data_IF_260865496654
#
_entry.id   IF_260865496654
#
_cell.length_a   1.000
_cell.length_b   1.000
_cell.length_c   1.000
_cell.angle_alpha   90.00
_cell.angle_beta   90.00
_cell.angle_gamma   90.00
#
_symmetry.space_group_name_H-M   'P 1'
#
loop_
_entity.id
_entity.type
_entity.pdbx_description
1 polymer ?
#
# COMPACT_ATOMS: atom_id res chain seq x y z
N UNK A 1 20.15 -21.82 33.54
CA UNK A 1 20.60 -21.51 32.30
C UNK A 1 21.68 -19.99 32.03
N UNK A 2 22.88 -19.69 32.34
CA UNK A 2 23.87 -18.67 32.33
C UNK A 2 23.78 -18.69 30.93
N UNK A 3 23.42 -16.50 31.23
CA UNK A 3 23.22 -16.03 29.77
C UNK A 3 24.57 -15.44 29.79
N UNK A 4 25.59 -15.78 28.94
CA UNK A 4 26.87 -15.20 28.31
C UNK A 4 26.06 -13.91 27.79
N UNK A 5 26.26 -12.46 28.40
CA UNK A 5 26.13 -10.86 27.83
C UNK A 5 27.20 -10.78 27.25
N UNK A 6 27.76 -10.82 26.50
CA UNK A 6 29.71 -10.26 25.86
C UNK A 6 28.79 -9.38 25.29
N UNK A 7 29.24 -7.57 24.98
CA UNK A 7 29.92 -6.63 25.22
C UNK A 7 30.29 -6.41 23.14
N UNK A 8 29.53 -5.18 22.72
CA UNK A 8 29.61 -4.11 22.73
C UNK A 8 30.17 -3.33 22.14
N UNK A 9 29.52 -2.02 20.84
CA UNK A 9 29.86 -1.30 20.42
C UNK A 9 29.23 -0.01 21.32
N UNK A 10 30.60 0.60 21.32
CA UNK A 10 30.80 2.28 21.52
C UNK A 10 29.72 2.58 21.34
N UNK A 11 29.45 3.73 21.76
CA UNK A 11 28.33 4.76 22.36
C UNK A 11 29.00 6.31 21.89
N UNK A 12 29.43 6.87 20.54
CA UNK A 12 29.96 8.07 20.87
C UNK A 12 28.48 9.39 20.71
N UNK A 13 28.28 9.57 21.36
CA UNK A 13 27.62 11.05 21.34
C UNK A 13 29.08 12.29 21.31
N UNK A 14 28.58 13.39 20.64
CA UNK A 14 27.96 14.81 21.19
C UNK A 14 27.56 15.71 20.33
N UNK A 15 26.46 16.19 20.67
CA UNK A 15 25.69 17.70 20.89
C UNK A 15 25.91 18.33 19.41
N UNK A 16 24.52 18.90 18.69
CA UNK A 16 24.20 20.33 18.77
C UNK A 16 22.92 20.86 17.80
N UNK A 17 22.26 21.96 18.63
CA UNK A 17 21.28 21.93 18.17
C UNK A 17 20.73 22.68 17.01
N UNK A 18 19.50 23.29 16.33
CA UNK A 18 19.10 24.14 16.17
C UNK A 18 17.62 24.67 15.98
N UNK A 19 17.08 25.61 16.33
CA UNK A 19 15.82 26.03 15.96
C UNK A 19 15.57 26.08 14.48
N UNK A 20 14.41 26.27 13.69
CA UNK A 20 13.72 27.27 13.37
C UNK A 20 12.68 27.10 12.19
N UNK A 21 11.36 27.42 12.72
CA UNK A 21 10.56 28.13 11.61
C UNK A 21 9.56 27.45 10.35
N UNK A 22 8.06 27.71 10.48
CA UNK A 22 6.95 27.12 9.68
C UNK A 22 7.13 28.02 8.37
N UNK A 23 6.25 26.97 7.26
CA UNK A 23 5.52 27.80 6.54
C UNK A 23 4.45 26.99 5.54
N UNK A 24 3.67 27.61 5.67
CA UNK A 24 2.40 26.54 4.65
C UNK A 24 2.91 27.44 3.26
N UNK A 25 2.48 26.13 2.53
CA UNK A 25 2.01 27.03 1.15
C UNK A 25 0.77 25.79 0.27
N UNK A 26 -0.26 26.74 0.55
CA UNK A 26 -1.16 26.39 -0.43
C UNK A 26 -0.88 26.72 -1.89
N UNK A 27 -1.30 25.89 -2.83
CA UNK A 27 -1.33 26.44 -4.32
C UNK A 27 -2.03 25.69 -5.22
N UNK A 28 -3.23 26.73 -5.19
CA UNK A 28 -4.66 26.91 -5.48
C UNK A 28 -3.94 27.26 -7.01
N UNK A 29 -4.01 27.10 -8.16
CA UNK A 29 -3.88 27.46 -9.39
C UNK A 29 -4.85 28.27 -10.23
N UNK A 30 -5.80 29.25 -10.21
CA UNK A 30 -6.66 30.14 -10.84
C UNK A 30 -6.85 31.00 -11.28
N UNK A 31 -6.64 30.78 -13.05
CA UNK A 31 -7.06 31.84 -13.60
C UNK A 31 -6.88 33.63 -13.38
N UNK A 32 -6.40 34.05 -14.81
CA UNK A 32 -5.61 35.15 -15.27
C UNK A 32 -5.41 35.20 -16.69
N UNK A 33 -7.10 35.61 -17.30
CA UNK A 33 -6.87 35.58 -18.92
C UNK A 33 -6.97 37.24 -18.84
N UNK A 34 -6.09 38.27 -19.61
CA UNK A 34 -6.20 39.67 -20.22
C UNK A 34 -5.95 40.17 -21.47
N UNK A 35 -7.17 39.77 -22.46
CA UNK A 35 -6.38 40.48 -23.57
C UNK A 35 -4.89 41.16 -24.56
N UNK A 36 -5.51 40.81 -25.76
CA UNK A 36 -5.06 41.08 -26.65
C UNK A 36 -4.37 42.67 -27.07
N UNK A 37 -3.66 43.38 -28.19
CA UNK A 37 -3.75 42.85 -29.70
C UNK A 37 -2.52 42.91 -30.33
N UNK A 38 -2.66 41.84 -31.71
CA UNK A 38 -1.82 42.06 -32.85
C UNK A 38 -0.89 42.64 -33.26
N UNK A 39 0.54 41.85 -34.09
CA UNK A 39 1.47 42.40 -35.26
C UNK A 39 1.68 41.21 -35.80
N UNK A 40 1.38 40.86 -37.33
CA UNK A 40 2.00 39.87 -38.04
C UNK A 40 3.29 40.36 -38.69
N UNK A 41 4.16 40.29 -39.83
CA UNK A 41 4.48 39.13 -40.55
C UNK A 41 5.85 38.50 -40.84
N UNK A 42 5.09 37.23 -41.48
CA UNK A 42 5.91 36.23 -42.64
C UNK A 42 7.28 35.64 -42.66
N UNK A 43 7.59 34.38 -42.76
CA UNK A 43 7.89 34.02 -43.72
C UNK A 43 8.25 32.18 -43.96
N UNK A 44 8.49 31.82 -44.96
CA UNK A 44 8.45 30.48 -45.45
C UNK A 44 9.64 29.84 -45.04
N UNK A 45 9.76 28.14 -44.61
CA UNK A 45 10.26 27.16 -45.08
C UNK A 45 9.87 25.57 -44.50
N UNK A 46 10.18 24.99 -45.29
CA UNK A 46 9.23 23.75 -45.25
C UNK A 46 10.33 22.32 -44.79
N UNK A 47 9.37 21.78 -44.19
CA UNK A 47 9.73 19.71 -44.30
C UNK A 47 10.51 19.65 -43.35
N UNK A 48 9.83 18.41 -42.49
CA UNK A 48 9.90 17.06 -42.54
C UNK A 48 9.69 16.66 -41.39
N UNK A 49 9.53 15.43 -41.33
CA UNK A 49 9.02 13.99 -40.25
C UNK A 49 9.49 14.14 -39.14
N UNK A 50 8.98 13.83 -37.87
CA UNK A 50 8.82 12.90 -37.03
C UNK A 50 7.54 12.41 -36.27
N UNK A 51 7.57 11.31 -35.98
CA UNK A 51 6.27 10.45 -35.61
C UNK A 51 6.32 10.99 -34.19
N UNK A 52 5.50 10.85 -32.88
CA UNK A 52 5.34 11.31 -32.02
C UNK A 52 6.16 9.89 -31.08
N UNK A 53 7.02 10.20 -30.97
CA UNK A 53 8.38 9.29 -29.94
C UNK A 53 6.71 9.57 -28.64
N UNK A 54 6.47 8.11 -28.63
CA UNK A 54 5.67 8.55 -27.04
C UNK A 54 6.77 8.13 -25.94
N UNK A 55 7.40 9.19 -25.82
CA UNK A 55 8.77 9.16 -25.00
C UNK A 55 8.23 8.88 -23.13
N UNK A 56 7.71 8.08 -22.72
CA UNK A 56 7.46 7.14 -21.48
C UNK A 56 9.18 7.03 -20.97
N UNK A 57 9.69 7.95 -20.31
CA UNK A 57 10.76 7.62 -19.69
C UNK A 57 11.64 9.29 -18.51
N UNK A 58 10.56 9.11 -17.90
CA UNK A 58 10.86 9.37 -16.64
C UNK A 58 9.90 9.66 -15.24
N UNK A 59 9.46 8.58 -15.14
CA UNK A 59 8.49 8.78 -13.41
C UNK A 59 8.55 7.78 -12.78
N UNK A 60 9.92 7.00 -12.81
CA UNK A 60 10.23 5.97 -12.40
C UNK A 60 10.25 6.21 -10.42
N UNK A 61 10.73 7.16 -10.05
CA UNK A 61 10.75 7.19 -8.60
C UNK A 61 9.58 8.02 -8.06
N UNK A 62 8.62 8.56 -9.08
CA UNK A 62 7.60 8.83 -8.00
C UNK A 62 6.63 8.11 -7.93
N UNK A 63 6.34 7.42 -8.95
CA UNK A 63 5.61 6.18 -8.97
C UNK A 63 5.37 5.19 -8.62
N UNK A 64 6.76 4.75 -8.11
CA UNK A 64 6.82 3.76 -7.26
C UNK A 64 6.52 4.06 -5.72
N UNK A 65 7.11 5.38 -5.32
CA UNK A 65 7.18 5.86 -4.17
C UNK A 65 5.41 6.08 -3.78
N UNK A 66 4.69 5.93 -4.30
CA UNK A 66 3.40 6.59 -4.91
C UNK A 66 2.45 5.09 -4.18
N UNK A 67 3.24 4.21 -5.31
CA UNK A 67 2.70 3.30 -5.36
C UNK A 67 3.00 2.22 -4.16
N UNK A 68 3.89 1.96 -3.13
CA UNK A 68 4.63 2.09 -1.67
C UNK A 68 3.68 2.83 -0.34
N UNK A 69 2.94 3.93 -0.59
CA UNK A 69 2.49 4.49 -0.17
C UNK A 69 0.79 4.09 -0.17
N UNK A 70 0.53 3.86 -0.92
CA UNK A 70 -0.93 3.41 -1.58
C UNK A 70 -0.68 1.82 -0.66
N UNK A 71 -0.12 1.08 -0.60
CA UNK A 71 -0.39 -0.33 -0.75
C UNK A 71 -0.09 -0.57 1.12
N UNK A 72 0.92 0.30 1.48
CA UNK A 72 0.95 0.68 3.36
C UNK A 72 -0.42 0.68 3.90
N UNK A 73 -0.81 2.08 3.53
CA UNK A 73 -2.09 2.93 3.94
C UNK A 73 -3.71 1.55 3.48
N UNK A 74 -3.64 1.07 2.49
CA UNK A 74 -4.46 0.42 2.23
C UNK A 74 -4.47 -0.96 3.19
N UNK A 75 -3.10 -1.71 2.86
CA UNK A 75 -3.21 -2.76 3.90
C UNK A 75 -3.84 -2.72 5.03
N UNK A 76 -2.92 -1.77 6.17
CA UNK A 76 -2.83 -1.19 7.26
C UNK A 76 -4.56 -0.77 7.39
N UNK A 77 -5.68 -0.88 7.19
CA UNK A 77 -6.74 -0.06 6.52
C UNK A 77 -7.21 -1.48 6.29
N UNK A 78 -7.13 -2.06 5.53
CA UNK A 78 -7.89 -3.93 5.62
C UNK A 78 -7.77 -4.65 7.05
N UNK A 79 -6.86 -4.52 7.63
CA UNK A 79 -6.25 -5.64 9.02
C UNK A 79 -7.07 -4.68 9.76
N UNK A 80 -7.38 -3.34 9.68
CA UNK A 80 -7.97 -2.54 11.29
C UNK A 80 -9.19 -2.93 11.30
N UNK A 81 -9.51 -3.34 12.70
CA UNK A 81 -10.92 -3.76 13.08
C UNK A 81 -12.01 -2.79 13.13
N UNK A 82 -11.75 -1.42 13.02
CA UNK A 82 -12.41 -0.70 12.68
C UNK A 82 -12.65 -0.48 11.23
N UNK A 83 -12.19 -0.61 10.33
CA UNK A 83 -12.62 -0.68 9.12
C UNK A 83 -13.95 -1.65 8.38
N UNK A 84 -14.76 -0.67 7.55
CA UNK A 84 -16.15 -0.95 7.40
C UNK A 84 -15.72 -2.47 6.61
N UNK A 85 -17.03 -3.72 6.62
CA UNK A 85 -16.36 -4.73 5.43
C UNK A 85 -16.77 -4.23 4.47
N UNK A 86 -17.44 -3.42 3.85
CA UNK A 86 -17.69 -2.69 2.24
C UNK A 86 -16.65 -2.12 1.93
N UNK A 87 -15.77 -1.35 2.84
CA UNK A 87 -14.23 -0.90 2.58
C UNK A 87 -13.37 -2.28 2.15
N UNK A 88 -13.13 -2.93 3.11
CA UNK A 88 -12.57 -3.68 3.56
C UNK A 88 -12.10 -4.81 1.99
N UNK A 89 -13.73 -5.00 1.79
CA UNK A 89 -14.00 -5.68 0.24
C UNK A 89 -13.34 -5.06 -0.99
N UNK A 90 -13.21 -3.34 -0.69
CA UNK A 90 -12.82 -2.79 -1.77
C UNK A 90 -11.17 -2.68 -2.07
N UNK A 91 -10.48 -3.30 -1.02
CA UNK A 91 -9.18 -3.39 -0.53
C UNK A 91 -8.50 -5.06 -0.88
N UNK A 92 -9.41 -5.81 -1.05
CA UNK A 92 -9.31 -7.44 -1.29
C UNK A 92 -9.32 -7.66 -2.34
N UNK A 93 -8.55 -8.17 -3.49
CA UNK A 93 -8.40 -8.56 -4.46
C UNK A 93 -9.28 -10.05 -4.74
N UNK A 94 -10.06 -9.87 -6.03
CA UNK A 94 -11.12 -10.73 -6.16
C UNK A 94 -12.07 -10.48 -4.93
N UNK A 95 -12.47 -9.10 -4.00
CA UNK A 95 -13.51 -8.59 -3.02
C UNK A 95 -14.57 -9.64 -3.07
N UNK A 96 -15.13 -8.97 -4.35
CA UNK A 96 -16.80 -9.57 -4.04
C UNK A 96 -17.12 -11.12 -3.83
N UNK A 97 -15.50 -12.34 -4.20
CA UNK A 97 -15.76 -13.51 -3.96
C UNK A 97 -15.65 -13.93 -2.27
N UNK A 98 -15.16 -12.86 -1.65
CA UNK A 98 -14.82 -12.64 -0.30
C UNK A 98 -15.99 -12.20 0.77
N UNK A 99 -17.16 -11.77 -0.35
CA UNK A 99 -18.39 -10.97 1.10
C UNK A 99 -18.57 -11.89 2.52
N UNK A 100 -19.23 -13.27 1.90
CA UNK A 100 -19.29 -13.68 2.82
C UNK A 100 -18.02 -13.89 4.06
N UNK A 101 -16.85 -14.01 3.47
CA UNK A 101 -15.92 -14.59 4.17
C UNK A 101 -15.41 -12.89 5.43
N UNK A 102 -15.38 -12.03 4.63
CA UNK A 102 -15.34 -11.11 5.27
C UNK A 102 -16.23 -10.36 6.37
N UNK A 103 -17.40 -10.88 5.84
CA UNK A 103 -18.56 -10.76 6.79
C UNK A 103 -18.51 -11.38 8.44
N UNK A 104 -18.23 -12.98 7.92
CA UNK A 104 -17.82 -13.88 9.08
C UNK A 104 -16.76 -13.89 10.04
N UNK A 105 -15.63 -13.36 9.86
CA UNK A 105 -14.37 -13.11 9.85
C UNK A 105 -14.80 -11.66 10.62
N UNK A 106 -15.64 -10.55 10.32
CA UNK A 106 -15.52 -9.27 11.26
C UNK A 106 -16.34 -9.76 12.57
N UNK A 107 -17.61 -10.74 12.07
CA UNK A 107 -17.89 -11.04 13.40
C UNK A 107 -17.31 -12.01 14.70
N UNK A 108 -16.27 -12.51 13.97
CA UNK A 108 -15.54 -12.97 14.77
C UNK A 108 -14.85 -12.66 16.04
N UNK A 109 -14.34 -12.77 17.48
CA UNK A 109 -13.96 -12.44 18.23
C UNK A 109 -12.19 -11.99 17.55
N UNK A 110 -11.70 -12.99 16.79
CA UNK A 110 -10.26 -12.40 16.45
C UNK A 110 -10.21 -11.37 15.17
N UNK A 111 -11.19 -10.89 14.61
CA UNK A 111 -11.14 -9.68 14.05
C UNK A 111 -11.52 -8.34 14.70
N UNK A 112 -12.18 -8.37 15.68
CA UNK A 112 -11.66 -7.30 17.03
C UNK A 112 -10.36 -6.88 17.39
N UNK A 113 -9.81 -7.83 17.27
CA UNK A 113 -8.76 -8.01 17.61
C UNK A 113 -6.90 -7.34 16.88
N UNK A 114 -7.71 -7.66 15.87
CA UNK A 114 -6.72 -8.04 14.39
C UNK A 114 -5.98 -6.36 13.99
N UNK A 115 -5.06 -6.26 13.66
CA UNK A 115 -4.13 -5.04 13.33
C UNK A 115 -3.05 -5.68 12.54
N UNK A 116 -2.60 -4.92 11.34
CA UNK A 116 -1.74 -4.75 10.76
C UNK A 116 -0.20 -3.51 10.74
N UNK A 117 0.37 -4.11 11.19
CA UNK A 117 1.98 -3.07 10.68
C UNK A 117 2.66 -3.57 9.37
N UNK A 118 2.84 -2.65 8.61
CA UNK A 118 3.87 -2.85 7.27
C UNK A 118 5.25 -2.74 7.35
N UNK A 119 6.05 -3.52 7.58
CA UNK A 119 7.95 -3.17 7.84
C UNK A 119 8.08 -2.52 6.54
N UNK A 120 7.97 -3.43 5.44
CA UNK A 120 8.44 -3.08 3.77
C UNK A 120 7.39 -3.50 2.71
N UNK A 121 7.86 -2.78 2.11
CA UNK A 121 7.18 -3.09 0.38
C UNK A 121 7.88 -3.17 -0.49
N UNK A 122 8.25 -4.30 -1.37
CA UNK A 122 9.02 -4.52 -2.32
C UNK A 122 8.19 -4.26 -3.45
N UNK A 123 8.09 -3.73 -4.67
CA UNK A 123 7.21 -3.68 -6.05
C UNK A 123 8.35 -4.99 -6.80
N UNK A 124 7.20 -6.14 -7.28
CA UNK A 124 8.44 -6.91 -7.95
C UNK A 124 7.95 -7.03 -9.33
N UNK A 125 6.94 -6.18 -9.87
CA UNK A 125 5.94 -5.56 -11.34
C UNK A 125 5.64 -4.70 -11.18
N UNK A 126 4.54 -3.58 -12.20
CA UNK A 126 4.17 -2.69 -12.35
C UNK A 126 2.45 -2.91 -11.42
N UNK A 127 2.43 -4.17 -11.63
CA UNK A 127 0.82 -4.20 -10.57
C UNK A 127 1.19 -5.24 -9.47
N UNK A 128 1.99 -5.93 -8.89
CA UNK A 128 2.78 -6.63 -8.10
C UNK A 128 3.70 -6.21 -7.11
N UNK A 129 3.20 -6.41 -5.81
CA UNK A 129 4.73 -6.05 -5.09
C UNK A 129 4.71 -7.31 -3.83
N UNK A 130 5.87 -7.39 -3.22
CA UNK A 130 5.73 -8.13 -1.96
C UNK A 130 5.80 -7.53 -0.41
N UNK A 131 5.18 -7.91 0.10
CA UNK A 131 4.46 -6.62 1.49
C UNK A 131 5.11 -7.46 2.69
N UNK A 132 5.77 -7.53 3.63
CA UNK A 132 6.37 -7.89 4.64
C UNK A 132 5.88 -6.73 5.71
N UNK A 133 5.15 -7.68 6.65
CA UNK A 133 4.21 -7.50 7.63
C UNK A 133 3.97 -8.10 9.19
N UNK A 134 3.23 -7.50 10.08
CA UNK A 134 3.18 -8.41 11.35
C UNK A 134 1.99 -8.03 11.64
N UNK A 135 0.88 -8.87 12.32
CA UNK A 135 -0.41 -9.01 12.84
C UNK A 135 0.11 -9.03 14.47
N UNK A 136 -0.69 -8.02 14.86
CA UNK A 136 -1.41 -7.62 15.77
C UNK A 136 -2.80 -8.40 16.26
N UNK A 137 -2.77 -8.71 17.12
CA UNK A 137 -4.07 -9.52 18.01
C UNK A 137 -4.44 -8.84 19.30
N UNK A 138 -5.26 -8.35 19.87
CA UNK A 138 -5.66 -7.55 21.25
C UNK A 138 -4.75 -7.26 21.75
N UNK A 139 -3.24 -6.16 21.01
CA UNK A 139 -2.25 -5.65 21.92
C UNK A 139 -0.89 -7.00 21.70
N UNK A 140 -1.27 -7.68 21.25
CA UNK A 140 -0.24 -8.73 21.38
C UNK A 140 0.48 -9.18 20.08
N UNK A 141 1.52 -9.15 19.51
CA UNK A 141 2.21 -9.80 18.30
C UNK A 141 1.36 -11.55 18.26
N UNK A 142 0.69 -11.84 16.98
CA UNK A 142 0.55 -12.79 16.50
C UNK A 142 1.17 -13.35 15.09
N UNK A 143 1.69 -12.59 14.76
CA UNK A 143 2.47 -13.23 13.56
C UNK A 143 3.57 -11.60 13.52
N UNK A 144 4.78 -12.36 13.29
CA UNK A 144 6.00 -11.63 12.90
C UNK A 144 6.92 -11.94 11.67
N UNK A 145 7.41 -10.57 10.91
CA UNK A 145 7.89 -10.87 9.77
C UNK A 145 6.90 -11.47 8.61
N UNK A 146 6.09 -11.56 8.52
CA UNK A 146 5.03 -12.34 7.46
C UNK A 146 5.51 -12.16 6.07
N UNK A 147 5.03 -12.44 5.27
CA UNK A 147 5.16 -11.97 3.82
C UNK A 147 3.79 -12.39 2.91
N UNK A 148 3.72 -11.35 2.46
CA UNK A 148 2.16 -11.76 1.46
C UNK A 148 1.86 -10.87 0.47
N UNK A 149 1.28 -10.90 -0.80
CA UNK A 149 1.27 -10.14 -1.63
C UNK A 149 0.26 -8.57 -1.78
N UNK A 150 0.65 -7.95 -2.32
CA UNK A 150 -0.32 -6.68 -2.73
C UNK A 150 -0.55 -6.82 -4.62
N UNK A 151 -1.83 -6.14 -4.90
CA UNK A 151 -1.96 -6.48 -6.56
C UNK A 151 -2.86 -5.12 -7.07
N UNK A 152 -2.23 -4.85 -7.72
CA UNK A 152 -3.06 -3.51 -8.56
C UNK A 152 -4.00 -3.84 -9.26
N UNK A 153 -5.61 -3.72 -8.96
CA UNK A 153 -6.45 -4.23 -9.55
C UNK A 153 -7.22 -3.01 -9.66
N UNK A 154 -7.80 -2.40 -11.21
CA UNK A 154 -8.87 -1.68 -11.10
C UNK A 154 -8.27 -0.35 -10.58
N UNK A 155 -7.45 -0.03 -10.66
CA UNK A 155 -6.14 1.37 -10.32
C UNK A 155 -5.93 1.26 -9.04
N UNK A 156 -6.36 0.16 -8.11
CA UNK A 156 -5.88 0.52 -5.92
C UNK A 156 -5.40 -0.99 -6.52
N UNK A 157 -4.21 -0.34 -5.61
CA UNK A 157 -3.33 -1.64 -4.70
C UNK A 157 -4.15 -2.38 -3.47
N UNK A 158 -4.44 -3.58 -3.64
CA UNK A 158 -4.88 -4.48 -3.00
C UNK A 158 -4.47 -5.48 -2.28
N UNK A 159 -4.81 -5.99 -1.16
CA UNK A 159 -4.57 -6.94 -0.25
C UNK A 159 -4.53 -8.33 -1.42
N UNK A 160 -3.65 -9.16 -1.28
CA UNK A 160 -3.71 -10.48 -2.21
C UNK A 160 -4.34 -11.30 -1.60
N UNK A 161 -5.36 -12.21 -2.56
CA UNK A 161 -5.90 -13.26 -1.92
C UNK A 161 -5.14 -14.60 -1.23
N UNK A 162 -3.81 -14.37 -1.40
CA UNK A 162 -3.36 -14.92 -0.83
C UNK A 162 -3.67 -15.44 0.79
N UNK A 163 -2.72 -13.72 0.65
CA UNK A 163 -3.12 -13.15 2.14
C UNK A 163 -4.23 -13.63 3.08
N UNK A 164 -5.06 -13.72 2.29
CA UNK A 164 -6.73 -13.57 3.27
C UNK A 164 -7.07 -15.02 3.39
N UNK A 165 -6.62 -15.89 2.44
CA UNK A 165 -7.02 -17.56 2.38
C UNK A 165 -6.20 -18.43 2.88
N UNK A 166 -4.92 -17.28 3.34
CA UNK A 166 -4.08 -18.27 4.39
C UNK A 166 -4.57 -17.80 5.53
N UNK A 167 -5.22 -16.86 6.48
CA UNK A 167 -5.45 -16.42 7.66
C UNK A 167 -7.02 -17.05 7.56
N UNK A 168 -7.77 -17.51 6.73
CA UNK A 168 -9.23 -18.24 6.59
C UNK A 168 -8.66 -19.46 6.83
N UNK A 169 -7.68 -20.21 6.40
CA UNK A 169 -7.27 -21.47 6.35
C UNK A 169 -6.63 -21.87 8.13
N UNK A 170 -5.98 -21.10 8.50
CA UNK A 170 -5.64 -20.95 10.11
C UNK A 170 -7.14 -20.85 10.85
N UNK A 171 -7.37 -19.65 10.52
CA UNK A 171 -8.77 -19.43 11.55
C UNK A 171 -9.79 -20.89 11.35
N UNK A 172 -9.92 -21.44 10.31
CA UNK A 172 -10.96 -22.62 9.66
C UNK A 172 -9.85 -23.85 10.79
N UNK A 173 -8.79 -23.95 10.84
CA UNK A 173 -8.24 -25.59 11.32
C UNK A 173 -8.36 -25.12 13.29
N UNK A 174 -8.90 -23.60 13.25
CA UNK A 174 -9.49 -23.62 14.96
C UNK A 174 -10.64 -23.57 15.16
N UNK A 175 -11.45 -23.22 14.45
CA UNK A 175 -13.08 -23.08 14.60
C UNK A 175 -13.72 -23.61 13.48
N UNK A 176 -13.25 -25.12 12.84
CA UNK A 176 -13.98 -25.62 12.26
C UNK A 176 -15.28 -24.61 11.31
N UNK A 177 -14.41 -23.79 10.50
CA UNK A 177 -15.25 -23.03 9.53
C UNK A 177 -14.88 -23.29 8.36
N UNK A 178 -15.97 -23.32 7.22
CA UNK A 178 -15.65 -23.33 6.15
C UNK A 178 -14.33 -22.29 5.11
N UNK A 179 -13.58 -22.59 4.60
CA UNK A 179 -12.84 -21.75 3.90
C UNK A 179 -13.90 -21.27 2.38
N UNK A 180 -13.58 -20.58 1.81
CA UNK A 180 -14.46 -20.44 0.15
C UNK A 180 -14.04 -21.27 -0.51
N UNK A 181 -14.38 -21.57 -1.70
CA UNK A 181 -13.76 -22.27 -2.93
C UNK A 181 -13.21 -21.39 -3.46
N UNK A 182 -13.29 -20.21 -3.46
CA UNK A 182 -12.15 -19.03 -4.34
C UNK A 182 -10.49 -18.79 -3.62
N UNK A 183 -10.55 -19.74 -2.40
CA UNK A 183 -9.22 -20.01 -2.00
C UNK A 183 -8.57 -21.26 -2.20
N UNK A 184 -8.99 -22.03 -3.41
CA UNK A 184 -8.38 -22.61 -3.76
C UNK A 184 -7.90 -22.52 -4.95
N UNK A 185 -7.92 -21.23 -5.64
CA UNK A 185 -7.22 -20.32 -6.73
C UNK A 185 -6.11 -19.29 -6.34
N UNK A 186 -6.22 -19.08 -5.00
CA UNK A 186 -5.39 -17.98 -4.53
C UNK A 186 -3.83 -19.15 -3.56
N UNK A 187 -2.93 -19.08 -4.89
CA UNK A 187 -1.89 -20.10 -4.78
C UNK A 187 -0.55 -19.35 -5.00
#
# INVERSE_FOLDING_TARGET
>A
MRFDFKEGRAYLAPVLGLLLAATLAACSSGGSSSSTPSTAPSSSAASSVTAPAGGSSSAASGGSAAAIAAIKTNWEAFFNSATPNAKRLTLLQNGDKFSAAVTAFAASPLASAVSSKVDSVTLTSATQASVKYDLTAAGATVANGQTGTAVLQDGTWKVGDDVFCGLLKEGASLMNIKVPAACNSAA
#
